data_IF_399758889071
#
_entry.id   IF_399758889071
#
_cell.length_a   1.000
_cell.length_b   1.000
_cell.length_c   1.000
_cell.angle_alpha   90.00
_cell.angle_beta   90.00
_cell.angle_gamma   90.00
#
_symmetry.space_group_name_H-M   'P 1'
#
loop_
_entity.id
_entity.type
_entity.pdbx_description
1 polymer ?
#
# COMPACT_ATOMS: atom_id res chain seq x y z
N UNK A 1 23.64 -14.32 3.16
CA UNK A 1 24.45 -13.68 2.65
C UNK A 1 23.39 -12.35 2.17
N UNK A 2 23.83 -11.07 1.87
CA UNK A 2 23.70 -9.82 1.82
C UNK A 2 23.11 -9.33 0.48
N UNK A 3 22.08 -8.89 -0.15
CA UNK A 3 21.37 -8.27 -1.62
C UNK A 3 22.66 -7.63 -2.25
N UNK A 4 23.58 -6.85 -1.70
CA UNK A 4 25.42 -6.86 -2.79
C UNK A 4 25.47 -7.83 -2.93
N UNK A 5 26.09 -9.32 -1.87
CA UNK A 5 26.20 -10.33 -2.45
C UNK A 5 25.78 -11.12 -3.54
N UNK A 6 24.65 -11.49 -3.24
CA UNK A 6 23.56 -12.02 -3.89
C UNK A 6 23.90 -10.96 -5.43
N UNK A 7 23.37 -10.08 -5.37
CA UNK A 7 23.56 -9.59 -7.19
C UNK A 7 24.89 -9.86 -7.86
N UNK A 8 26.20 -9.54 -6.69
CA UNK A 8 27.54 -9.49 -7.63
C UNK A 8 27.21 -11.32 -8.36
N UNK A 9 27.45 -11.96 -7.45
CA UNK A 9 27.10 -13.56 -7.95
C UNK A 9 26.12 -13.93 -8.89
N UNK A 10 25.25 -13.05 -9.17
CA UNK A 10 24.35 -13.53 -10.04
C UNK A 10 24.76 -12.35 -11.48
N UNK A 11 25.69 -11.16 -11.29
CA UNK A 11 26.15 -10.89 -12.53
C UNK A 11 27.38 -11.79 -12.97
N UNK A 12 27.88 -12.62 -12.34
CA UNK A 12 29.30 -13.15 -12.26
C UNK A 12 28.93 -14.49 -13.19
N UNK A 13 27.53 -14.70 -12.67
CA UNK A 13 26.86 -16.14 -13.34
C UNK A 13 25.89 -15.74 -14.72
N UNK A 14 25.34 -14.38 -15.29
CA UNK A 14 24.68 -14.19 -16.12
C UNK A 14 23.92 -14.42 -16.01
N UNK A 15 22.97 -14.20 -14.66
CA UNK A 15 21.48 -14.53 -13.93
C UNK A 15 21.40 -12.95 -14.08
N UNK A 16 19.73 -12.83 -14.49
CA UNK A 16 19.03 -11.66 -14.37
C UNK A 16 17.76 -11.88 -13.15
N UNK A 17 17.45 -11.17 -12.38
CA UNK A 17 16.47 -10.84 -11.22
C UNK A 17 14.92 -11.13 -11.66
N UNK A 18 14.00 -12.04 -11.58
CA UNK A 18 13.39 -11.86 -12.04
C UNK A 18 12.38 -11.11 -10.75
N UNK A 19 13.04 -11.01 -9.65
CA UNK A 19 12.05 -10.10 -8.28
C UNK A 19 11.14 -9.26 -8.70
N UNK A 20 9.95 -9.18 -8.23
CA UNK A 20 9.22 -8.16 -8.94
C UNK A 20 9.31 -6.92 -7.62
N UNK A 21 9.40 -5.68 -8.06
CA UNK A 21 9.28 -4.68 -7.60
C UNK A 21 8.46 -4.76 -6.03
N UNK A 22 8.76 -4.07 -5.27
CA UNK A 22 7.80 -4.06 -3.91
C UNK A 22 6.75 -3.01 -4.45
N UNK A 23 5.51 -3.87 -4.26
CA UNK A 23 4.30 -3.08 -4.86
C UNK A 23 4.11 -1.39 -3.66
N UNK A 24 3.80 -0.56 -4.24
CA UNK A 24 3.31 0.15 -3.71
C UNK A 24 2.38 1.06 -4.36
N UNK A 25 1.31 0.56 -3.25
CA UNK A 25 0.28 0.86 -2.92
C UNK A 25 0.05 2.83 -3.32
N UNK A 26 -1.15 3.03 -3.43
CA UNK A 26 -1.37 4.29 -4.30
C UNK A 26 -1.87 4.82 -2.63
N UNK A 27 -1.02 6.10 -2.04
CA UNK A 27 -1.32 6.36 -1.09
C UNK A 27 -2.87 7.45 -1.72
N UNK A 28 -3.75 6.67 -0.94
CA UNK A 28 -5.15 7.34 -0.91
C UNK A 28 -4.90 8.82 -0.36
N UNK A 29 -6.49 9.91 -0.79
CA UNK A 29 -6.09 11.21 -0.35
C UNK A 29 -7.85 11.73 -1.03
N UNK A 30 -8.26 11.40 -1.83
CA UNK A 30 -9.38 12.07 -2.82
C UNK A 30 -10.31 10.91 -2.62
N UNK A 31 -11.51 11.61 -2.55
CA UNK A 31 -12.82 11.00 -2.38
C UNK A 31 -12.75 10.11 -3.96
N UNK A 32 -13.73 9.14 -3.60
CA UNK A 32 -14.08 8.87 -4.83
C UNK A 32 -15.16 9.80 -5.75
N UNK A 33 -14.68 10.04 -7.22
CA UNK A 33 -15.51 10.72 -7.49
C UNK A 33 -17.23 10.31 -7.62
N UNK A 34 -17.32 8.86 -8.21
CA UNK A 34 -18.53 8.16 -7.79
C UNK A 34 -18.91 7.62 -6.84
N UNK A 35 -18.58 7.86 -5.69
CA UNK A 35 -18.83 7.09 -3.93
C UNK A 35 -18.30 8.57 -3.22
N UNK A 36 -19.24 9.59 -3.54
CA UNK A 36 -19.64 10.48 -2.23
C UNK A 36 -19.35 9.90 -0.59
N UNK A 37 -18.47 10.53 -0.02
CA UNK A 37 -18.55 10.02 1.49
C UNK A 37 -19.10 10.91 2.33
N UNK A 38 -20.42 10.57 2.69
CA UNK A 38 -21.30 10.96 3.70
C UNK A 38 -20.97 11.44 4.95
N UNK A 39 -20.07 10.96 5.41
CA UNK A 39 -19.84 9.99 6.89
C UNK A 39 -18.84 11.24 6.74
N UNK A 40 -17.80 11.86 5.79
CA UNK A 40 -16.56 12.72 6.62
C UNK A 40 -15.78 12.21 6.80
N UNK A 41 -15.06 11.29 7.83
CA UNK A 41 -15.21 10.41 8.71
C UNK A 41 -15.28 10.67 10.03
N UNK A 42 -16.26 11.12 10.37
CA UNK A 42 -17.00 12.10 11.39
C UNK A 42 -17.54 10.18 12.18
N UNK A 43 -16.55 9.77 12.99
CA UNK A 43 -16.65 8.36 13.37
C UNK A 43 -16.49 8.58 14.73
N UNK A 44 -16.88 9.49 15.34
CA UNK A 44 -17.35 10.15 16.83
C UNK A 44 -18.49 9.34 17.65
N UNK A 45 -18.11 8.24 17.53
CA UNK A 45 -19.23 7.21 18.20
C UNK A 45 -19.02 6.98 19.97
N UNK A 46 -20.12 7.51 20.21
CA UNK A 46 -20.24 7.28 21.53
C UNK A 46 -20.94 5.86 22.56
N UNK A 47 -21.43 5.45 21.97
CA UNK A 47 -21.68 3.68 22.05
C UNK A 47 -21.99 3.27 20.49
N UNK A 48 -21.63 1.75 20.90
CA UNK A 48 -21.88 1.04 19.52
C UNK A 48 -22.83 1.16 18.66
N UNK A 49 -22.91 1.02 17.52
CA UNK A 49 -24.38 0.59 16.46
C UNK A 49 -24.65 2.70 16.17
N UNK A 50 -24.10 3.05 16.91
CA UNK A 50 -24.73 4.71 16.93
C UNK A 50 -23.96 5.41 15.71
N UNK A 51 -24.53 6.62 14.59
CA UNK A 51 -23.81 7.32 13.72
C UNK A 51 -24.59 8.69 14.11
N UNK A 52 -23.65 9.88 14.62
CA UNK A 52 -24.42 10.89 15.12
C UNK A 52 -24.46 11.63 13.69
N UNK A 53 -25.74 12.01 13.77
CA UNK A 53 -25.93 12.66 12.39
C UNK A 53 -25.70 14.45 12.57
#
# INVERSE_FOLDING_TARGET
MGRWLAGRLMKELGLVSCQQPTHRYKRGGHEHVAIPNYLERQFAVTEPNQVLQ
#
